data_IF_102603195165
#
_entry.id   IF_102603195165
#
_cell.length_a   1.000
_cell.length_b   1.000
_cell.length_c   1.000
_cell.angle_alpha   90.00
_cell.angle_beta   90.00
_cell.angle_gamma   90.00
#
_symmetry.space_group_name_H-M   'P 1'
#
loop_
_entity.id
_entity.type
_entity.pdbx_description
1 polymer ?
#
# COMPACT_ATOMS: atom_id res chain seq x y z
N UNK A 1 -52.50 25.31 20.98
CA UNK A 1 -53.51 24.44 21.90
C UNK A 1 -52.64 23.30 22.61
N UNK A 2 -51.65 23.51 23.22
CA UNK A 2 -51.90 23.03 24.20
C UNK A 2 -51.79 21.39 24.18
N UNK A 3 -50.63 20.18 24.79
CA UNK A 3 -50.45 21.01 26.51
C UNK A 3 -49.18 20.35 26.51
N UNK A 4 -48.96 21.20 27.50
CA UNK A 4 -47.19 19.78 28.55
C UNK A 4 -48.12 20.17 30.14
N UNK A 5 -48.23 19.67 30.94
CA UNK A 5 -47.70 19.73 32.36
C UNK A 5 -46.25 18.74 32.50
N UNK A 6 -45.26 19.49 33.75
CA UNK A 6 -45.53 19.48 34.95
C UNK A 6 -45.01 18.69 36.04
N UNK A 7 -44.67 18.31 37.35
CA UNK A 7 -43.91 19.14 37.78
C UNK A 7 -43.35 18.50 38.80
N UNK A 8 -42.07 18.09 39.63
CA UNK A 8 -41.63 19.18 40.94
C UNK A 8 -40.14 19.20 41.04
N UNK A 9 -39.52 20.14 41.09
CA UNK A 9 -39.44 20.80 42.60
C UNK A 9 -38.81 20.15 43.76
N UNK A 10 -37.66 20.79 44.27
CA UNK A 10 -36.70 21.79 44.06
C UNK A 10 -35.49 21.19 45.41
N UNK A 11 -34.47 21.67 45.94
CA UNK A 11 -34.01 23.54 46.22
C UNK A 11 -32.76 23.83 46.44
N UNK A 12 -32.33 25.43 46.29
CA UNK A 12 -31.84 25.60 46.57
C UNK A 12 -30.45 26.04 47.71
N UNK A 13 -29.31 25.81 47.93
CA UNK A 13 -28.54 26.69 47.90
C UNK A 13 -28.22 27.00 49.55
N UNK A 14 -26.88 27.37 49.95
CA UNK A 14 -26.30 28.67 49.70
C UNK A 14 -24.72 29.21 49.28
N UNK A 15 -24.19 30.00 48.82
CA UNK A 15 -23.17 30.50 48.33
C UNK A 15 -22.05 31.06 49.63
N UNK A 16 -21.36 31.63 49.68
CA UNK A 16 -19.75 31.82 49.13
C UNK A 16 -18.36 31.95 49.66
N UNK A 17 -17.25 31.30 49.67
CA UNK A 17 -16.24 32.48 49.57
C UNK A 17 -14.63 32.12 48.95
N UNK A 18 -13.74 32.64 48.26
CA UNK A 18 -12.62 32.03 47.89
C UNK A 18 -11.33 31.80 48.20
N UNK A 19 -10.49 30.63 48.20
CA UNK A 19 -9.35 30.59 48.34
C UNK A 19 -8.27 30.72 47.58
N UNK A 20 -6.89 31.25 47.35
CA UNK A 20 -6.10 31.50 46.03
C UNK A 20 -5.14 30.40 46.17
N UNK A 21 -4.18 30.29 45.10
CA UNK A 21 -3.60 29.00 44.57
C UNK A 21 -2.22 28.50 44.87
N UNK A 22 -1.83 27.52 44.35
CA UNK A 22 -0.92 26.53 43.97
C UNK A 22 0.33 26.11 45.67
N UNK A 23 0.70 24.85 45.34
CA UNK A 23 2.14 24.84 45.30
C UNK A 23 1.88 23.96 43.96
N UNK A 24 2.52 24.06 42.91
CA UNK A 24 3.37 22.99 42.11
C UNK A 24 4.08 21.87 42.68
N UNK A 25 3.37 20.72 42.08
CA UNK A 25 3.97 19.39 42.79
C UNK A 25 4.28 19.25 41.29
N UNK A 26 5.71 19.34 40.96
CA UNK A 26 5.85 18.35 39.81
C UNK A 26 5.90 16.82 39.97
N UNK A 27 4.93 16.49 39.18
CA UNK A 27 5.11 14.96 38.87
C UNK A 27 5.88 14.30 39.04
N UNK A 28 6.53 12.80 39.26
CA UNK A 28 7.27 12.04 39.08
C UNK A 28 7.19 11.95 37.43
N UNK A 29 8.47 12.49 37.05
CA UNK A 29 8.92 11.86 35.42
C UNK A 29 8.12 10.52 35.24
N UNK A 30 7.44 10.27 34.45
CA UNK A 30 6.54 9.30 33.44
C UNK A 30 7.94 8.16 33.21
N UNK A 31 8.19 7.65 34.07
CA UNK A 31 9.06 6.30 33.54
C UNK A 31 8.69 5.38 32.62
N UNK A 32 8.82 6.07 31.53
CA UNK A 32 7.76 5.48 30.07
C UNK A 32 8.31 4.47 30.05
N UNK A 33 6.79 3.55 30.06
CA UNK A 33 6.94 1.96 30.33
C UNK A 33 7.80 1.34 28.98
N UNK A 34 9.07 1.01 29.01
CA UNK A 34 9.85 0.73 27.91
C UNK A 34 9.55 -0.57 27.35
N UNK A 35 8.15 -1.53 27.88
CA UNK A 35 7.50 -2.45 27.49
C UNK A 35 6.85 -2.40 26.23
N UNK A 36 6.64 -1.52 25.67
CA UNK A 36 5.94 -0.83 24.28
C UNK A 36 6.85 -0.79 23.13
N UNK A 37 7.88 -0.46 23.30
CA UNK A 37 9.06 -0.15 22.46
C UNK A 37 9.46 -1.19 21.46
N UNK A 38 9.74 -1.33 20.34
CA UNK A 38 10.09 -2.44 19.71
C UNK A 38 11.77 -2.69 19.74
N UNK A 39 12.15 -4.10 19.81
CA UNK A 39 13.31 -4.18 19.76
C UNK A 39 14.69 -3.77 18.71
N UNK A 40 13.90 -3.62 17.39
CA UNK A 40 14.60 -3.37 16.68
C UNK A 40 14.76 -1.74 16.50
N UNK A 41 13.77 -0.99 17.34
CA UNK A 41 14.07 0.90 17.96
C UNK A 41 15.19 0.51 18.54
N UNK A 42 15.21 -0.03 20.08
CA UNK A 42 15.99 -0.10 20.70
C UNK A 42 17.36 -0.52 20.17
N UNK A 43 17.45 -1.26 19.26
CA UNK A 43 19.06 -1.67 18.91
C UNK A 43 19.55 -0.58 17.61
N UNK A 44 18.50 0.13 17.44
CA UNK A 44 18.90 1.20 16.39
C UNK A 44 19.12 2.56 16.94
N UNK A 45 18.89 2.85 18.39
CA UNK A 45 19.10 3.29 19.54
C UNK A 45 20.56 3.52 19.41
N UNK A 46 21.09 2.06 20.22
CA UNK A 46 22.08 1.87 20.43
C UNK A 46 23.35 2.09 19.63
N UNK A 47 22.81 2.10 18.30
CA UNK A 47 24.06 2.19 17.07
C UNK A 47 23.81 3.85 16.48
N UNK A 48 23.23 4.23 17.12
CA UNK A 48 22.93 6.05 17.29
C UNK A 48 22.61 7.01 18.12
N UNK A 49 23.14 6.81 18.99
CA UNK A 49 22.65 7.40 20.58
C UNK A 49 23.06 9.42 20.12
N UNK A 50 21.83 9.96 20.87
CA UNK A 50 21.61 10.92 20.43
C UNK A 50 21.00 11.38 19.15
N UNK A 51 20.40 10.77 18.27
CA UNK A 51 19.57 11.13 17.07
C UNK A 51 18.09 10.39 17.04
N UNK A 52 17.30 10.53 15.99
CA UNK A 52 16.05 10.31 15.97
C UNK A 52 16.28 8.95 15.34
N UNK A 53 15.30 7.75 16.06
CA UNK A 53 15.11 6.66 15.28
C UNK A 53 14.25 6.58 14.42
N UNK A 54 13.49 6.31 13.18
CA UNK A 54 12.70 6.46 12.40
C UNK A 54 12.04 4.75 12.18
N UNK A 55 10.75 4.91 12.69
CA UNK A 55 10.03 3.03 11.88
C UNK A 55 9.79 3.41 10.60
N UNK A 56 9.86 2.82 9.60
CA UNK A 56 9.46 3.01 8.19
C UNK A 56 8.70 1.33 8.48
N UNK A 57 6.87 2.26 7.34
CA UNK A 57 6.03 0.82 6.96
C UNK A 57 6.75 -0.41 6.45
N UNK A 58 5.66 -1.30 6.79
CA UNK A 58 6.75 -3.06 6.19
C UNK A 58 6.57 -3.02 5.13
N UNK A 59 6.18 -2.23 4.07
CA UNK A 59 5.74 -2.57 2.59
C UNK A 59 6.59 -1.89 1.53
N UNK A 60 7.49 -0.75 2.62
CA UNK A 60 8.25 0.07 1.91
C UNK A 60 9.59 -0.81 2.13
N UNK A 61 9.96 -1.25 0.76
CA UNK A 61 10.90 -2.17 -0.01
C UNK A 61 12.04 -1.75 -0.86
N UNK A 62 11.99 -0.57 -0.84
CA UNK A 62 12.84 0.35 -1.69
C UNK A 62 14.52 -0.09 -1.11
N UNK A 63 15.59 -0.46 -1.85
CA UNK A 63 16.80 0.17 -1.06
C UNK A 63 17.32 1.42 -1.33
N UNK A 64 17.09 2.31 -0.42
CA UNK A 64 16.81 4.03 -0.50
C UNK A 64 16.20 4.60 0.58
N UNK A 65 16.81 5.93 1.30
CA UNK A 65 15.85 6.27 2.26
C UNK A 65 14.67 6.62 1.95
N UNK A 66 13.50 6.25 3.05
CA UNK A 66 12.35 6.06 3.13
C UNK A 66 11.92 7.11 2.91
N UNK A 67 11.24 8.17 1.52
CA UNK A 67 10.25 9.44 2.39
C UNK A 67 9.67 9.44 3.25
N UNK A 68 9.27 10.32 4.23
CA UNK A 68 8.47 10.75 4.99
C UNK A 68 7.18 10.19 5.03
N UNK A 69 6.49 10.26 4.30
CA UNK A 69 5.27 9.58 4.25
C UNK A 69 5.15 7.76 4.15
N UNK A 70 6.64 7.08 4.30
CA UNK A 70 6.60 6.00 4.30
C UNK A 70 6.95 5.37 6.26
N UNK A 71 7.50 7.04 6.53
CA UNK A 71 7.83 6.58 8.17
C UNK A 71 6.93 6.86 9.29
N UNK A 72 6.75 5.99 10.25
CA UNK A 72 5.19 6.28 10.97
C UNK A 72 5.19 6.71 11.64
N UNK A 73 6.45 7.29 12.79
CA UNK A 73 7.18 7.71 13.54
C UNK A 73 8.45 7.52 13.90
N UNK A 74 8.73 8.44 14.98
CA UNK A 74 10.31 8.11 15.42
C UNK A 74 10.74 8.27 16.86
N UNK A 75 11.75 7.50 17.21
CA UNK A 75 11.81 7.84 18.92
C UNK A 75 13.35 8.54 18.41
N UNK A 76 13.38 9.48 20.22
CA UNK A 76 14.32 9.68 20.22
C UNK A 76 15.32 9.28 21.07
N UNK A 77 16.69 8.79 20.54
CA UNK A 77 17.65 7.96 21.35
C UNK A 77 18.08 9.42 22.12
N UNK A 78 18.60 8.72 23.53
CA UNK A 78 19.57 10.03 24.39
C UNK A 78 20.96 9.82 24.22
N UNK A 79 21.94 10.52 25.00
CA UNK A 79 23.38 10.37 24.72
C UNK A 79 23.78 9.08 24.95
N UNK A 80 23.02 8.08 26.32
CA UNK A 80 23.58 6.59 25.96
C UNK A 80 23.15 6.05 25.40
N UNK A 81 22.08 6.11 24.22
CA UNK A 81 21.50 4.85 23.36
C UNK A 81 20.55 4.32 24.18
N UNK A 82 19.89 4.73 24.57
CA UNK A 82 18.28 4.50 25.12
C UNK A 82 17.44 5.32 24.40
N UNK A 83 15.95 4.60 24.49
CA UNK A 83 15.55 5.17 23.62
C UNK A 83 14.02 6.35 24.85
N UNK A 84 13.95 7.26 24.29
CA UNK A 84 13.39 8.22 24.90
C UNK A 84 11.71 8.68 23.88
N UNK A 85 11.33 9.93 23.99
CA UNK A 85 10.03 10.52 23.46
C UNK A 85 9.63 9.46 22.04
N UNK A 86 8.45 9.55 22.15
CA UNK A 86 8.34 9.45 20.92
C UNK A 86 7.39 10.05 20.07
N UNK A 87 7.14 10.67 18.71
CA UNK A 87 6.61 11.57 17.93
C UNK A 87 6.49 10.95 17.10
N UNK A 88 4.69 10.71 17.02
CA UNK A 88 4.18 10.41 15.48
C UNK A 88 4.75 11.05 13.92
N UNK A 89 4.43 10.50 13.24
CA UNK A 89 4.66 11.36 12.15
C UNK A 89 3.09 11.75 10.86
N UNK A 90 2.79 12.82 11.27
CA UNK A 90 1.74 13.36 10.55
C UNK A 90 1.82 13.38 9.22
N UNK A 91 2.49 13.28 8.41
CA UNK A 91 2.60 12.72 6.91
C UNK A 91 2.48 11.45 6.63
N UNK A 92 2.46 10.73 7.61
CA UNK A 92 2.66 9.01 7.49
C UNK A 92 1.36 8.79 6.59
N UNK A 93 1.42 8.00 5.50
CA UNK A 93 0.57 7.09 5.00
C UNK A 93 0.29 6.01 5.25
N UNK A 94 -0.26 5.05 5.99
CA UNK A 94 -0.64 3.62 6.16
C UNK A 94 -0.50 2.60 5.32
N UNK A 95 -0.12 1.32 4.87
CA UNK A 95 -0.07 0.38 3.43
C UNK A 95 -1.42 0.17 3.94
N UNK A 96 -1.31 -0.88 2.85
CA UNK A 96 -2.63 -2.14 3.47
C UNK A 96 -2.72 -2.82 4.13
N UNK A 97 -1.24 -3.53 4.79
CA UNK A 97 -1.15 -4.37 5.85
C UNK A 97 -1.98 -3.18 7.47
N UNK A 98 -1.14 -2.50 7.54
CA UNK A 98 -1.29 -1.72 8.38
C UNK A 98 -2.89 -1.10 8.50
N UNK A 99 -3.68 -0.80 7.43
CA UNK A 99 -4.97 -0.60 7.19
C UNK A 99 -5.90 -1.77 7.97
N UNK A 100 -5.13 -2.77 7.87
CA UNK A 100 -5.65 -4.17 7.92
C UNK A 100 -6.77 -4.69 6.82
N UNK A 101 -6.36 -3.98 5.62
CA UNK A 101 -6.58 -4.86 4.63
C UNK A 101 -6.70 -6.24 4.38
N UNK A 102 -7.10 -6.88 3.90
CA UNK A 102 -7.36 -8.53 3.39
C UNK A 102 -5.88 -8.38 2.92
N UNK A 103 -5.39 -9.77 2.92
CA UNK A 103 -3.96 -10.13 1.88
C UNK A 103 -4.84 -10.17 0.54
N UNK A 104 -3.93 -9.80 -0.13
CA UNK A 104 -4.21 -9.92 -1.60
C UNK A 104 -4.64 -11.12 -2.62
N UNK A 105 -5.77 -11.48 -3.10
CA UNK A 105 -5.57 -12.58 -3.33
C UNK A 105 -5.11 -12.90 -4.67
N UNK A 106 -4.78 -12.48 -5.18
CA UNK A 106 -4.05 -12.19 -7.05
C UNK A 106 -2.92 -11.23 -6.91
N UNK A 107 -1.98 -11.70 -7.95
CA UNK A 107 -0.43 -10.41 -8.21
C UNK A 107 -1.65 -8.90 -8.70
N UNK A 108 -2.87 -8.93 -9.40
CA UNK A 108 -3.53 -7.84 -9.71
C UNK A 108 -4.41 -7.30 -8.21
N UNK A 109 -4.60 -7.63 -7.73
CA UNK A 109 -5.30 -7.40 -6.59
C UNK A 109 -4.54 -6.41 -5.24
N UNK A 110 -3.01 -7.51 -5.49
CA UNK A 110 -2.03 -7.19 -4.79
C UNK A 110 -1.24 -5.63 -5.43
N UNK A 111 -1.13 -5.28 -6.35
CA UNK A 111 -0.58 -4.51 -7.22
C UNK A 111 -1.75 -2.79 -7.40
N UNK A 112 -3.15 -3.46 -7.14
CA UNK A 112 -4.20 -2.31 -7.02
C UNK A 112 -4.39 -2.07 -5.35
N UNK A 113 -4.19 -2.90 -4.28
CA UNK A 113 -3.73 -2.34 -2.81
C UNK A 113 -2.84 -1.50 -2.74
N UNK A 114 -1.47 -1.67 -3.52
CA UNK A 114 -0.27 -1.01 -3.26
C UNK A 114 -0.52 0.21 -3.98
N UNK A 115 -1.24 0.43 -5.15
CA UNK A 115 -1.49 1.86 -6.01
C UNK A 115 -2.44 2.61 -5.16
N UNK A 116 -3.22 2.12 -4.27
CA UNK A 116 -4.41 2.72 -3.64
C UNK A 116 -3.78 3.56 -2.29
N UNK A 117 -2.14 2.85 -1.36
CA UNK A 117 -1.82 2.90 -0.88
C UNK A 117 -1.02 3.95 -1.05
N UNK A 118 -0.48 4.11 -2.41
CA UNK A 118 0.98 4.94 -2.86
C UNK A 118 2.49 4.31 -2.43
N UNK A 119 1.79 2.84 -2.41
CA UNK A 119 3.45 1.83 -2.27
C UNK A 119 3.60 1.08 -3.64
N UNK A 120 2.39 1.45 -4.40
CA UNK A 120 3.11 0.91 -6.10
C UNK A 120 2.21 1.96 -7.02
N UNK A 121 2.47 1.69 -8.23
CA UNK A 121 1.94 2.41 -9.16
C UNK A 121 0.95 2.11 -9.93
N UNK A 122 -0.20 3.14 -10.36
CA UNK A 122 -1.28 2.54 -11.25
C UNK A 122 -0.71 1.84 -12.16
N UNK A 123 0.47 2.18 -13.26
CA UNK A 123 1.12 1.00 -14.28
C UNK A 123 1.54 0.32 -13.81
N UNK A 124 1.75 -0.24 -12.36
CA UNK A 124 2.17 -1.57 -12.08
C UNK A 124 1.15 -2.25 -11.83
N UNK A 125 -0.36 -2.05 -11.74
CA UNK A 125 -1.55 -2.38 -11.77
C UNK A 125 -2.04 -2.93 -12.63
N UNK A 126 -2.13 -1.93 -13.76
CA UNK A 126 -2.28 -1.99 -15.24
C UNK A 126 -1.68 -3.27 -15.99
N UNK A 127 -0.03 -2.98 -15.56
CA UNK A 127 0.53 -4.43 -15.92
C UNK A 127 0.35 -5.60 -15.50
N UNK A 128 0.17 -5.68 -14.30
CA UNK A 128 -0.31 -7.30 -14.19
C UNK A 128 -1.65 -7.28 -14.45
N UNK A 129 -2.62 -6.93 -14.48
CA UNK A 129 -3.77 -6.81 -15.26
C UNK A 129 -3.57 -6.92 -16.68
N UNK A 130 -2.53 -6.51 -17.46
CA UNK A 130 -2.60 -6.63 -18.74
C UNK A 130 -1.84 -8.59 -18.73
N UNK A 131 -1.22 -8.84 -17.98
CA UNK A 131 -0.64 -10.01 -18.03
C UNK A 131 -1.70 -11.82 -17.33
N UNK A 132 -2.46 -10.35 -16.66
CA UNK A 132 -3.48 -11.94 -16.43
C UNK A 132 -4.61 -12.41 -16.99
N UNK A 133 -5.48 -13.59 -16.83
CA UNK A 133 -6.42 -14.35 -17.35
C UNK A 133 -7.53 -13.59 -16.15
N UNK A 134 -8.58 -12.84 -16.97
CA UNK A 134 -9.71 -12.47 -16.26
C UNK A 134 -10.71 -13.22 -16.57
N UNK A 135 -11.88 -13.28 -15.66
CA UNK A 135 -13.54 -13.90 -15.55
C UNK A 135 -14.28 -13.03 -15.79
N UNK A 136 -15.15 -13.19 -17.08
CA UNK A 136 -16.53 -12.23 -17.25
C UNK A 136 -17.65 -12.74 -17.63
N UNK A 137 -18.42 -12.21 -17.09
CA UNK A 137 -19.87 -12.85 -17.16
C UNK A 137 -20.41 -12.42 -18.45
N UNK A 138 -21.17 -13.05 -19.17
CA UNK A 138 -21.33 -13.89 -20.40
C UNK A 138 -22.94 -12.85 -20.74
N UNK A 139 -23.01 -11.65 -21.35
CA UNK A 139 -24.38 -11.45 -22.18
C UNK A 139 -24.80 -12.17 -23.23
N UNK A 140 -26.49 -12.16 -23.26
CA UNK A 140 -27.09 -12.72 -24.20
C UNK A 140 -26.61 -13.20 -25.48
N UNK A 141 -25.91 -12.03 -25.75
CA UNK A 141 -25.30 -11.80 -27.53
C UNK A 141 -23.78 -12.70 -27.33
N UNK A 142 -23.12 -13.18 -26.25
CA UNK A 142 -22.68 -14.07 -26.40
C UNK A 142 -21.17 -13.12 -25.88
N UNK A 143 -21.32 -11.94 -25.69
CA UNK A 143 -20.57 -11.04 -25.81
C UNK A 143 -20.10 -10.79 -23.85
N UNK A 144 -18.69 -9.89 -23.57
CA UNK A 144 -19.04 -9.84 -22.16
C UNK A 144 -19.86 -9.26 -21.92
N UNK A 145 -20.95 -9.64 -20.44
CA UNK A 145 -22.28 -8.59 -20.14
C UNK A 145 -22.05 -7.29 -19.77
N UNK A 146 -22.08 -6.35 -20.22
CA UNK A 146 -21.97 -4.77 -19.78
C UNK A 146 -23.42 -4.04 -19.75
N UNK A 147 -22.93 -3.29 -18.27
CA UNK A 147 -23.57 -2.50 -17.78
C UNK A 147 -23.76 -0.85 -17.87
N UNK A 148 -24.41 -0.17 -17.45
CA UNK A 148 -24.17 0.99 -17.76
C UNK A 148 -23.49 1.64 -16.00
N UNK A 149 -22.43 1.70 -16.52
CA UNK A 149 -21.74 2.86 -15.51
C UNK A 149 -22.77 3.99 -15.43
N UNK A 150 -22.17 4.49 -14.05
CA UNK A 150 -23.05 6.08 -13.64
C UNK A 150 -22.82 7.80 -14.46
N UNK A 151 -22.03 7.25 -15.17
CA UNK A 151 -22.26 8.24 -15.91
C UNK A 151 -22.51 7.68 -17.43
N UNK A 152 -23.32 6.85 -17.12
CA UNK A 152 -23.67 6.39 -18.78
C UNK A 152 -22.40 5.57 -19.34
N UNK A 153 -21.28 5.72 -19.45
CA UNK A 153 -20.58 4.35 -19.94
C UNK A 153 -20.81 3.23 -19.63
N UNK A 154 -20.37 2.30 -20.79
CA UNK A 154 -20.46 0.90 -20.74
C UNK A 154 -19.73 0.31 -19.94
N UNK A 155 -19.68 -0.29 -18.96
CA UNK A 155 -18.88 -1.20 -17.83
C UNK A 155 -18.51 -2.45 -17.90
N UNK A 156 -17.75 -3.14 -18.00
CA UNK A 156 -17.89 -4.72 -17.90
C UNK A 156 -17.32 -5.06 -16.73
N UNK A 157 -18.12 -5.96 -16.01
CA UNK A 157 -17.28 -6.11 -14.26
C UNK A 157 -16.40 -7.65 -14.98
N UNK A 158 -15.42 -7.78 -14.11
CA UNK A 158 -14.46 -8.41 -14.70
C UNK A 158 -13.69 -9.34 -13.00
N UNK A 159 -13.48 -10.20 -13.04
CA UNK A 159 -12.54 -11.23 -11.62
C UNK A 159 -11.21 -11.60 -12.11
N UNK A 160 -10.38 -11.43 -11.48
CA UNK A 160 -8.97 -11.84 -11.66
C UNK A 160 -8.25 -12.56 -10.70
N UNK A 161 -9.77 -13.07 -9.69
CA UNK A 161 -9.53 -14.26 -8.46
C UNK A 161 -11.05 -14.85 -8.29
N UNK A 162 -11.02 -16.37 -8.53
CA UNK A 162 -12.47 -16.84 -7.53
C UNK A 162 -12.51 -16.48 -6.56
N UNK A 163 -11.62 -15.76 -5.85
CA UNK A 163 -12.52 -15.20 -4.46
C UNK A 163 -13.13 -14.05 -4.54
N UNK A 164 -12.83 -13.49 -5.66
CA UNK A 164 -13.88 -11.53 -6.32
C UNK A 164 -15.17 -12.40 -6.73
N UNK A 165 -15.06 -13.65 -7.56
CA UNK A 165 -15.81 -14.14 -8.52
C UNK A 165 -17.48 -14.14 -7.91
N UNK A 166 -18.37 -13.20 -8.35
CA UNK A 166 -19.59 -13.78 -8.35
C UNK A 166 -19.97 -14.58 -9.33
N UNK A 167 -19.68 -15.55 -8.72
CA UNK A 167 -20.10 -17.04 -9.52
C UNK A 167 -21.38 -17.84 -8.94
N UNK A 168 -22.50 -17.59 -9.94
CA UNK A 168 -23.84 -17.68 -9.53
C UNK A 168 -23.26 -19.31 -10.91
N UNK A 169 -23.98 -20.44 -10.47
CA UNK A 169 -24.13 -21.59 -11.11
C UNK A 169 -24.81 -21.33 -12.40
N UNK A 170 -26.30 -20.55 -11.89
CA UNK A 170 -27.35 -19.20 -12.99
C UNK A 170 -26.40 -18.72 -14.16
N UNK A 171 -25.21 -18.29 -13.88
CA UNK A 171 -24.85 -17.23 -15.25
C UNK A 171 -23.63 -18.42 -15.90
N UNK A 172 -23.79 -17.91 -17.25
CA UNK A 172 -22.36 -18.44 -17.91
C UNK A 172 -20.95 -17.10 -17.67
N UNK A 173 -20.25 -18.17 -17.64
CA UNK A 173 -18.90 -17.04 -17.17
C UNK A 173 -18.14 -17.53 -18.33
N UNK A 174 -16.77 -16.92 -18.79
CA UNK A 174 -15.83 -17.35 -19.79
C UNK A 174 -14.25 -16.55 -18.88
N UNK A 175 -13.54 -17.44 -18.96
CA UNK A 175 -12.36 -16.65 -18.76
C UNK A 175 -11.22 -16.64 -19.76
N UNK A 176 -10.70 -15.71 -19.75
CA UNK A 176 -10.05 -15.27 -21.43
C UNK A 176 -8.59 -14.24 -21.05
N UNK A 177 -7.62 -14.29 -21.71
CA UNK A 177 -6.23 -13.03 -21.12
C UNK A 177 -7.13 -11.91 -20.81
N UNK A 178 -7.05 -10.92 -20.72
CA UNK A 178 -7.52 -9.77 -20.34
C UNK A 178 -7.17 -9.14 -21.50
N UNK A 179 -5.94 -8.96 -22.20
CA UNK A 179 -5.85 -8.03 -23.73
C UNK A 179 -6.64 -8.73 -24.60
N UNK A 180 -7.22 -9.91 -24.55
CA UNK A 180 -8.19 -10.32 -25.73
C UNK A 180 -9.08 -9.65 -25.12
N UNK A 181 -10.08 -9.21 -24.26
CA UNK A 181 -10.87 -8.58 -23.74
C UNK A 181 -10.92 -7.44 -24.01
N UNK A 182 -9.72 -6.50 -23.83
CA UNK A 182 -9.63 -5.71 -23.80
C UNK A 182 -9.27 -4.83 -25.43
N UNK A 183 -8.82 -5.97 -26.38
CA UNK A 183 -8.81 -5.76 -27.94
C UNK A 183 -10.41 -5.73 -28.52
N UNK A 184 -11.49 -7.00 -27.77
CA UNK A 184 -12.61 -6.93 -27.81
C UNK A 184 -13.46 -5.73 -28.10
N UNK A 185 -13.04 -4.71 -27.37
CA UNK A 185 -13.66 -3.94 -26.35
C UNK A 185 -12.90 -2.62 -27.18
N UNK A 186 -11.86 -2.74 -27.87
CA UNK A 186 -11.38 -1.40 -28.31
C UNK A 186 -12.34 -0.20 -28.90
N UNK A 187 -11.87 0.99 -28.59
CA UNK A 187 -12.65 2.12 -28.99
C UNK A 187 -14.02 2.19 -28.75
N UNK A 188 -14.72 1.20 -28.29
CA UNK A 188 -15.97 1.04 -27.84
C UNK A 188 -16.26 2.60 -26.49
N UNK A 189 -15.18 3.07 -25.93
CA UNK A 189 -15.14 3.49 -24.61
C UNK A 189 -15.68 2.56 -23.40
N UNK A 190 -15.55 1.70 -22.96
CA UNK A 190 -16.09 0.68 -22.01
C UNK A 190 -14.87 0.55 -21.15
N UNK A 191 -15.74 1.20 -20.01
CA UNK A 191 -14.34 0.62 -18.48
C UNK A 191 -14.23 -0.85 -18.13
N UNK A 192 -13.66 -1.25 -17.65
CA UNK A 192 -13.04 -2.54 -17.46
C UNK A 192 -13.09 -2.06 -14.94
N UNK A 193 -14.39 -2.92 -14.93
CA UNK A 193 -14.42 -2.69 -13.02
C UNK A 193 -13.71 -4.21 -12.75
N UNK A 194 -12.77 -3.86 -12.48
CA UNK A 194 -11.65 -5.08 -11.69
C UNK A 194 -12.08 -5.21 -10.27
N UNK A 195 -12.31 -6.76 -10.13
CA UNK A 195 -12.31 -6.96 -8.61
C UNK A 195 -13.45 -5.92 -8.04
N UNK A 196 -14.93 -5.70 -7.80
CA UNK A 196 -15.61 -4.72 -8.13
C UNK A 196 -16.28 -4.74 -6.22
N UNK A 197 -16.07 -5.89 -5.80
CA UNK A 197 -15.96 -5.87 -3.98
C UNK A 197 -14.68 -5.88 -3.49
N UNK A 198 -13.32 -6.16 -4.12
CA UNK A 198 -12.17 -5.71 -3.20
C UNK A 198 -12.29 -4.93 -2.73
N UNK A 199 -11.46 -4.74 -1.79
CA UNK A 199 -11.16 -3.28 -0.57
C UNK A 199 -10.23 -2.26 -1.69
N UNK A 200 -9.56 -2.40 -3.17
CA UNK A 200 -9.44 -1.54 -3.90
C UNK A 200 -9.08 -2.13 -5.39
N UNK A 201 -10.79 -1.76 -5.78
CA UNK A 201 -11.51 -2.02 -7.20
C UNK A 201 -10.55 -1.19 -8.13
N UNK A 202 -10.24 -1.40 -9.23
CA UNK A 202 -10.16 -1.04 -10.71
C UNK A 202 -10.51 -0.69 -11.56
N UNK A 203 -10.94 0.67 -11.98
CA UNK A 203 -11.97 0.88 -12.96
C UNK A 203 -10.97 1.80 -14.05
N UNK A 204 -10.83 1.41 -14.93
CA UNK A 204 -9.75 1.96 -15.81
C UNK A 204 -10.55 1.69 -17.35
N UNK A 205 -10.20 2.49 -18.14
CA UNK A 205 -10.17 2.52 -19.59
C UNK A 205 -10.07 0.94 -20.16
N UNK A 206 -10.98 0.49 -21.10
CA UNK A 206 -10.01 -1.34 -21.79
C UNK A 206 -9.19 -0.26 -22.85
N UNK A 207 -9.25 0.06 -23.29
CA UNK A 207 -8.16 0.79 -24.10
C UNK A 207 -6.55 1.02 -23.37
N UNK A 208 -6.79 1.15 -22.43
CA UNK A 208 -5.36 1.10 -21.42
C UNK A 208 -4.61 -0.56 -21.40
N UNK A 209 -5.36 -1.05 -21.97
CA UNK A 209 -4.47 -2.37 -21.99
C UNK A 209 -4.23 -3.24 -23.07
N UNK A 210 -4.37 -2.34 -24.32
CA UNK A 210 -4.19 -2.33 -26.05
C UNK A 210 -2.78 -2.06 -26.13
N UNK A 211 -2.06 -1.57 -25.80
CA UNK A 211 -0.78 -1.48 -25.82
C UNK A 211 0.08 -2.83 -26.53
N UNK A 212 1.17 -2.86 -27.21
CA UNK A 212 1.49 -3.84 -27.44
C UNK A 212 2.58 -4.98 -26.73
N UNK A 213 2.05 -6.02 -27.28
CA UNK A 213 2.44 -7.15 -25.72
C UNK A 213 3.80 -6.98 -25.98
N UNK A 214 4.72 -7.27 -25.12
CA UNK A 214 6.43 -7.14 -25.08
C UNK A 214 6.48 -8.47 -25.77
N UNK A 215 6.95 -9.36 -26.87
CA UNK A 215 7.12 -9.88 -27.35
C UNK A 215 8.48 -10.70 -26.78
N UNK A 216 7.92 -11.48 -25.94
CA UNK A 216 8.39 -12.51 -25.27
C UNK A 216 9.53 -12.93 -26.47
N UNK A 217 10.93 -13.16 -26.22
CA UNK A 217 11.76 -13.82 -27.35
C UNK A 217 12.52 -12.47 -28.19
N UNK A 218 13.69 -13.13 -27.89
CA UNK A 218 15.34 -13.11 -28.33
C UNK A 218 15.53 -11.76 -29.65
N UNK A 219 15.82 -11.00 -29.22
CA UNK A 219 16.73 -10.17 -30.09
C UNK A 219 17.84 -9.34 -29.36
N UNK A 220 19.30 -10.05 -29.30
CA UNK A 220 20.27 -9.06 -28.76
C UNK A 220 20.65 -8.01 -29.87
N UNK A 221 20.14 -7.30 -29.70
CA UNK A 221 20.72 -5.70 -30.02
C UNK A 221 22.12 -5.55 -29.78
N UNK A 222 22.62 -6.11 -30.67
CA UNK A 222 24.70 -6.16 -31.09
C UNK A 222 24.91 -4.39 -30.54
N UNK A 223 25.54 -4.08 -30.17
CA UNK A 223 25.64 -2.24 -29.83
C UNK A 223 27.21 -2.39 -31.35
N UNK A 224 27.01 -1.53 -32.02
CA UNK A 224 27.89 -1.10 -33.25
C UNK A 224 29.07 -1.32 -32.26
N UNK A 225 30.39 -1.70 -33.24
CA UNK A 225 31.56 -1.26 -33.38
C UNK A 225 32.25 -0.17 -33.28
N UNK A 226 32.70 0.21 -32.03
CA UNK A 226 33.45 1.59 -31.78
C UNK A 226 35.44 0.98 -31.43
N UNK A 227 35.90 1.19 -32.77
CA UNK A 227 37.64 0.76 -32.71
C UNK A 227 37.87 1.52 -32.32
N UNK A 228 38.59 1.52 -30.66
CA UNK A 228 40.02 2.26 -30.02
C UNK A 228 40.67 1.59 -28.90
N UNK A 229 42.15 0.64 -30.02
CA UNK A 229 43.08 0.74 -29.10
C UNK A 229 43.79 0.06 -27.64
N UNK A 230 43.91 -1.32 -27.57
CA UNK A 230 44.96 -1.60 -27.07
C UNK A 230 45.87 -1.01 -25.65
N UNK A 231 45.83 -2.10 -24.53
CA UNK A 231 46.28 -2.31 -22.95
C UNK A 231 45.97 -3.02 -22.64
N UNK A 232 46.29 -4.51 -22.18
CA UNK A 232 46.42 -5.45 -21.49
C UNK A 232 46.75 -5.89 -20.28
N UNK A 233 46.83 -6.68 -19.13
CA UNK A 233 45.77 -7.36 -19.09
C UNK A 233 45.63 -7.50 -17.54
N UNK A 234 43.91 -8.09 -16.69
CA UNK A 234 44.66 -8.87 -15.67
C UNK A 234 43.30 -8.77 -14.65
N UNK A 235 42.06 -9.47 -14.99
CA UNK A 235 41.59 -10.01 -13.88
C UNK A 235 40.53 -10.88 -14.07
N UNK A 236 40.21 -12.01 -14.09
CA UNK A 236 39.61 -13.13 -14.17
C UNK A 236 38.07 -12.81 -13.72
N UNK A 237 36.63 -13.02 -14.13
CA UNK A 237 35.37 -12.45 -13.97
C UNK A 237 35.14 -13.86 -13.04
N UNK A 238 34.56 -14.35 -11.70
CA UNK A 238 33.82 -15.45 -11.95
C UNK A 238 32.79 -15.68 -12.02
N UNK A 239 32.18 -16.80 -11.98
CA UNK A 239 30.71 -16.57 -12.35
C UNK A 239 30.18 -16.98 -10.63
N UNK A 240 28.92 -16.60 -11.00
CA UNK A 240 27.96 -16.94 -10.37
C UNK A 240 27.18 -15.40 -9.20
N UNK A 241 25.93 -15.39 -8.61
CA UNK A 241 24.62 -16.88 -8.99
C UNK A 241 23.52 -15.38 -9.36
N UNK A 242 22.40 -16.06 -10.43
CA UNK A 242 21.27 -16.03 -9.90
C UNK A 242 20.67 -16.76 -8.55
N UNK A 243 20.47 -15.97 -7.31
CA UNK A 243 19.85 -16.61 -6.74
C UNK A 243 18.91 -15.25 -6.03
N UNK A 244 17.68 -15.14 -6.45
CA UNK A 244 17.13 -14.09 -6.00
C UNK A 244 16.00 -15.53 -5.42
N UNK A 245 15.79 -16.18 -4.24
CA UNK A 245 15.38 -16.42 -3.42
C UNK A 245 14.82 -15.31 -2.29
N UNK A 246 13.91 -16.02 -1.97
CA UNK A 246 13.03 -15.70 -1.06
C UNK A 246 13.98 -14.94 0.18
N UNK A 247 13.94 -14.17 0.65
CA UNK A 247 14.56 -13.45 1.81
C UNK A 247 13.35 -13.65 2.89
N UNK A 248 14.04 -14.41 4.09
CA UNK A 248 13.61 -14.67 4.95
C UNK A 248 12.53 -12.94 5.49
N UNK A 249 11.16 -12.47 6.16
CA UNK A 249 11.23 -11.69 6.17
C UNK A 249 11.46 -11.01 7.79
N UNK A 250 12.23 -9.81 7.62
CA UNK A 250 13.38 -9.33 9.22
C UNK A 250 12.18 -9.22 10.19
N UNK A 251 12.57 -9.45 11.54
CA UNK A 251 11.17 -8.87 12.40
C UNK A 251 11.32 -7.25 12.52
N UNK A 252 9.55 -7.00 11.90
CA UNK A 252 9.18 -5.67 12.09
C UNK A 252 9.69 -5.22 13.63
N UNK A 253 9.63 -4.02 13.73
CA UNK A 253 9.90 -3.07 13.06
C UNK A 253 11.38 -2.69 11.91
N UNK A 254 11.23 -2.17 10.45
CA UNK A 254 12.34 -1.86 9.88
C UNK A 254 12.67 -0.43 10.87
N UNK A 255 13.90 -0.06 10.90
CA UNK A 255 14.69 1.21 11.40
C UNK A 255 14.96 2.31 10.16
N UNK A 256 15.02 3.44 10.52
CA UNK A 256 16.09 4.12 9.65
C UNK A 256 16.83 5.76 10.96
N UNK A 257 17.85 6.48 10.59
CA UNK A 257 18.28 6.86 11.22
C UNK A 257 18.30 8.43 10.63
N UNK A 258 18.08 9.55 11.33
CA UNK A 258 18.06 10.53 10.90
C UNK A 258 19.50 11.31 11.87
N UNK A 259 20.51 12.16 10.95
CA UNK A 259 21.19 13.42 11.56
C UNK A 259 20.79 14.11 11.67
N UNK A 260 20.92 14.98 13.19
CA UNK A 260 20.57 16.01 13.72
C UNK A 260 20.48 17.06 13.05
#
# INVERSE_FOLDING_TARGET
MSDAPSVISGATGPAADPVSPAPDTAGPADSADTSGIPEAVRAAARRAPGHWVGVVDPEWTEERPPPEWAVLGEWQSDGSGSVGEYRANPAYRPSARVLGWPEPTDPVDAAAQRAATGYGSVEAALTALAESDVTVVRGPDGGPLTAAGRDGAPAVLLFTSPTHEFMSDALHHDTLPARELAHSLKGSGTMLMVNPGAVAPLFVPADSLTGPVPAEGGARVSPATVTAAEGAPGATPAASSADRADRPSEPWPHTTGRTP
#
